data_IF_447193900019
#
_entry.id   IF_447193900019
#
_cell.length_a   1.000
_cell.length_b   1.000
_cell.length_c   1.000
_cell.angle_alpha   90.00
_cell.angle_beta   90.00
_cell.angle_gamma   90.00
#
_symmetry.space_group_name_H-M   'P 1'
#
loop_
_entity.id
_entity.type
_entity.pdbx_description
1 polymer ?
#
# COMPACT_ATOMS: atom_id res chain seq x y z
N UNK A 1 -56.65 36.47 -10.90
CA UNK A 1 -55.35 36.14 -11.33
C UNK A 1 -53.94 36.82 -11.17
N UNK A 2 -53.87 35.96 -10.17
CA UNK A 2 -52.73 36.23 -9.19
C UNK A 2 -51.20 35.68 -9.65
N UNK A 3 -50.28 36.96 -10.00
CA UNK A 3 -49.00 36.51 -10.71
C UNK A 3 -48.33 35.47 -9.74
N UNK A 4 -47.74 34.67 -10.10
CA UNK A 4 -46.84 33.89 -9.37
C UNK A 4 -45.14 34.36 -9.78
N UNK A 5 -44.82 35.24 -8.82
CA UNK A 5 -43.55 35.67 -8.51
C UNK A 5 -42.73 34.66 -8.45
N UNK A 6 -41.55 34.05 -9.30
CA UNK A 6 -40.97 32.89 -9.41
C UNK A 6 -39.59 33.04 -8.40
N UNK A 7 -39.96 33.24 -7.20
CA UNK A 7 -38.52 33.54 -6.49
C UNK A 7 -37.69 32.54 -6.29
N UNK A 8 -36.85 32.69 -6.92
CA UNK A 8 -35.76 31.92 -7.03
C UNK A 8 -35.05 31.60 -5.71
N UNK A 9 -34.71 30.51 -5.19
CA UNK A 9 -34.04 30.84 -4.04
C UNK A 9 -32.24 29.82 -4.17
N UNK A 10 -31.44 30.49 -2.92
CA UNK A 10 -30.47 30.09 -2.91
C UNK A 10 -29.63 29.35 -1.83
N UNK A 11 -29.25 28.38 -2.02
CA UNK A 11 -28.12 27.50 -0.93
C UNK A 11 -27.21 28.07 -0.45
N UNK A 12 -27.08 29.25 0.89
CA UNK A 12 -25.46 29.95 0.64
C UNK A 12 -25.07 29.28 2.49
N UNK A 13 -25.64 28.89 3.11
CA UNK A 13 -25.05 29.24 4.42
C UNK A 13 -24.84 27.35 4.51
N UNK A 14 -23.89 26.73 4.90
CA UNK A 14 -23.77 25.78 5.75
C UNK A 14 -23.07 25.68 6.75
N UNK A 15 -23.38 25.16 8.35
CA UNK A 15 -22.68 25.22 9.42
C UNK A 15 -22.27 23.87 9.23
N UNK A 16 -20.92 23.74 10.28
CA UNK A 16 -20.36 22.34 10.77
C UNK A 16 -18.93 22.16 9.80
N UNK A 17 -18.98 22.57 8.82
CA UNK A 17 -17.97 22.25 8.01
C UNK A 17 -16.25 22.86 8.60
N UNK A 18 -15.23 21.96 9.05
CA UNK A 18 -13.87 22.76 8.97
C UNK A 18 -13.63 24.48 8.65
N UNK A 19 -13.14 25.46 9.68
CA UNK A 19 -12.94 26.19 9.07
C UNK A 19 -11.82 26.82 7.92
N UNK A 20 -11.00 25.79 8.02
CA UNK A 20 -9.95 25.29 6.98
C UNK A 20 -10.57 24.69 5.85
N UNK A 21 -10.10 24.98 4.72
CA UNK A 21 -10.94 23.98 3.26
C UNK A 21 -9.96 22.59 3.25
N UNK A 22 -8.92 22.45 4.49
CA UNK A 22 -7.85 21.29 4.33
C UNK A 22 -7.88 20.93 5.50
N UNK A 23 -7.97 19.99 5.80
CA UNK A 23 -7.76 19.11 6.81
C UNK A 23 -6.76 17.90 7.08
N UNK A 24 -6.10 17.05 8.08
CA UNK A 24 -5.22 15.96 7.94
C UNK A 24 -6.20 15.01 8.28
N UNK A 25 -5.78 13.63 7.50
CA UNK A 25 -6.41 12.63 8.14
C UNK A 25 -6.37 12.17 9.48
N UNK A 26 -7.74 11.16 9.34
CA UNK A 26 -7.64 10.90 10.76
C UNK A 26 -8.77 12.19 11.63
N UNK A 27 -9.05 13.51 11.30
CA UNK A 27 -9.59 14.67 11.14
C UNK A 27 -11.31 14.35 11.66
N UNK A 28 -11.51 14.60 12.93
CA UNK A 28 -13.21 14.29 12.97
C UNK A 28 -14.05 15.09 12.26
N UNK A 29 -15.14 14.09 11.27
CA UNK A 29 -16.12 15.02 11.04
C UNK A 29 -17.03 15.56 11.52
N UNK A 30 -17.38 16.54 11.18
CA UNK A 30 -18.75 17.65 11.53
C UNK A 30 -19.74 16.71 12.54
N UNK A 31 -19.92 16.53 13.64
CA UNK A 31 -20.86 16.19 14.25
C UNK A 31 -21.97 16.23 13.81
N UNK A 32 -22.70 17.43 13.22
CA UNK A 32 -24.02 18.26 12.39
C UNK A 32 -23.54 18.48 11.27
N UNK A 33 -23.88 18.96 10.18
CA UNK A 33 -23.88 19.65 8.74
C UNK A 33 -25.19 20.47 9.14
N UNK A 34 -25.49 21.48 9.03
CA UNK A 34 -26.50 22.52 9.30
C UNK A 34 -26.64 23.84 7.99
N UNK A 35 -27.70 22.72 7.21
CA UNK A 35 -27.90 23.80 5.72
C UNK A 35 -29.38 24.49 6.10
N UNK A 36 -29.29 26.24 5.26
CA UNK A 36 -29.76 26.70 5.32
C UNK A 36 -30.25 27.41 3.68
N UNK A 37 -31.54 27.80 3.27
CA UNK A 37 -32.09 28.04 2.19
C UNK A 37 -32.46 29.58 2.90
N UNK A 38 -31.89 30.82 1.62
CA UNK A 38 -31.96 32.12 1.89
C UNK A 38 -32.55 32.46 0.64
N UNK A 39 -33.28 33.21 0.60
CA UNK A 39 -33.81 34.46 -0.53
C UNK A 39 -33.21 35.11 -1.21
N UNK A 40 -32.92 34.77 -2.71
CA UNK A 40 -31.96 35.61 -3.88
C UNK A 40 -31.92 37.35 -3.00
N UNK A 41 -32.86 37.71 -2.66
CA UNK A 41 -32.18 39.01 -2.45
C UNK A 41 -31.59 39.01 -0.78
N UNK A 42 -31.15 38.46 -0.09
CA UNK A 42 -30.09 37.55 0.83
C UNK A 42 -28.94 38.16 0.53
N UNK A 43 -28.44 39.34 1.14
CA UNK A 43 -27.02 39.77 1.35
C UNK A 43 -26.59 39.75 2.11
N UNK A 44 -25.31 38.77 1.92
CA UNK A 44 -24.78 38.43 3.23
C UNK A 44 -23.22 39.26 3.52
N UNK A 45 -22.75 40.51 2.76
CA UNK A 45 -22.07 41.52 3.34
C UNK A 45 -22.36 42.11 4.84
N UNK A 46 -23.76 42.09 5.55
CA UNK A 46 -23.79 42.72 6.23
C UNK A 46 -23.93 41.93 7.40
N UNK A 47 -22.58 42.31 7.86
CA UNK A 47 -21.67 41.91 9.38
C UNK A 47 -22.44 41.37 10.51
N UNK A 48 -23.65 40.76 10.49
CA UNK A 48 -24.11 39.81 11.63
C UNK A 48 -23.82 38.49 11.03
N UNK A 49 -23.01 37.91 12.23
CA UNK A 49 -22.41 36.17 12.39
C UNK A 49 -24.02 35.53 12.51
N UNK A 50 -24.82 36.45 13.30
CA UNK A 50 -25.84 35.12 13.88
C UNK A 50 -26.83 35.12 12.67
N UNK A 51 -28.09 33.93 13.13
CA UNK A 51 -28.74 33.69 12.18
C UNK A 51 -29.92 34.22 12.59
N UNK A 52 -30.50 35.03 11.58
CA UNK A 52 -31.79 35.36 11.36
C UNK A 52 -33.41 34.95 11.02
N UNK A 53 -34.11 34.30 11.47
CA UNK A 53 -35.03 33.74 10.52
C UNK A 53 -35.97 33.75 10.31
N UNK A 54 -36.12 35.71 9.70
CA UNK A 54 -36.61 36.24 8.39
C UNK A 54 -35.82 35.79 7.44
N UNK A 55 -34.40 35.83 7.44
CA UNK A 55 -33.75 35.36 5.89
C UNK A 55 -33.97 33.96 6.25
N UNK A 56 -34.85 32.93 6.33
CA UNK A 56 -34.76 31.42 6.24
C UNK A 56 -35.96 31.35 4.97
N UNK A 57 -35.91 30.58 4.27
CA UNK A 57 -36.61 30.35 3.19
C UNK A 57 -37.83 29.34 4.36
N UNK A 58 -38.75 29.00 4.27
CA UNK A 58 -39.64 28.30 4.94
C UNK A 58 -40.24 27.54 3.53
N UNK A 59 -39.76 26.05 3.06
CA UNK A 59 -40.37 25.20 1.96
C UNK A 59 -40.48 24.15 2.94
N UNK A 60 -41.25 23.32 2.29
CA UNK A 60 -41.64 21.76 2.50
C UNK A 60 -40.58 20.82 1.53
N UNK A 61 -39.70 21.26 0.66
CA UNK A 61 -38.89 20.98 0.08
C UNK A 61 -38.48 19.76 0.50
N UNK A 62 -37.75 18.66 0.46
CA UNK A 62 -36.28 17.94 0.55
C UNK A 62 -35.18 18.17 -0.01
N UNK A 63 -34.05 18.25 0.87
CA UNK A 63 -32.74 18.06 0.88
C UNK A 63 -31.90 17.18 0.75
N UNK A 64 -31.21 17.16 -0.60
CA UNK A 64 -30.02 15.82 -0.93
C UNK A 64 -28.84 16.42 -0.21
N UNK A 65 -28.10 15.27 0.31
CA UNK A 65 -26.55 15.45 0.39
C UNK A 65 -26.25 14.30 0.04
N UNK A 66 -24.76 14.82 -1.16
CA UNK A 66 -24.46 13.82 -1.55
C UNK A 66 -23.18 13.89 -1.59
N UNK A 67 -22.04 13.15 -1.04
CA UNK A 67 -20.39 13.14 -0.18
C UNK A 67 -19.82 12.05 -1.12
N UNK A 68 -18.77 12.28 -1.79
CA UNK A 68 -17.95 12.24 -2.83
C UNK A 68 -16.27 12.58 -2.54
N UNK A 69 -14.99 11.32 -2.92
CA UNK A 69 -13.74 11.62 -2.86
C UNK A 69 -13.50 10.96 -3.70
N UNK A 70 -12.50 12.25 -4.44
CA UNK A 70 -11.54 12.07 -5.28
C UNK A 70 -10.15 12.12 -4.94
N UNK A 71 -9.31 10.50 -4.78
CA UNK A 71 -7.92 10.16 -4.22
C UNK A 71 -6.86 10.94 -4.90
N UNK A 72 -7.17 11.09 -6.53
CA UNK A 72 -5.30 11.75 -7.09
C UNK A 72 -5.85 13.35 -7.63
N UNK A 73 -5.32 14.04 -8.09
CA UNK A 73 -5.40 15.65 -8.67
C UNK A 73 -5.48 15.05 -10.39
N UNK A 74 -4.46 14.02 -10.73
CA UNK A 74 -4.97 13.30 -12.30
C UNK A 74 -5.28 12.36 -12.50
N UNK A 75 -6.03 11.69 -11.57
CA UNK A 75 -7.52 10.39 -12.41
C UNK A 75 -8.61 11.29 -12.10
N UNK A 76 -9.08 11.93 -12.95
CA UNK A 76 -10.33 12.43 -12.94
C UNK A 76 -11.73 11.39 -13.28
N UNK A 77 -11.84 9.91 -13.62
CA UNK A 77 -12.35 9.26 -13.70
C UNK A 77 -13.07 7.87 -12.23
N UNK A 78 -11.94 8.52 -11.33
CA UNK A 78 -12.14 7.71 -10.15
C UNK A 78 -12.26 8.56 -8.99
N UNK A 79 -13.79 8.81 -9.06
CA UNK A 79 -15.21 9.49 -8.30
C UNK A 79 -15.70 8.52 -7.15
N UNK A 80 -15.29 8.08 -5.92
CA UNK A 80 -15.78 7.15 -5.10
C UNK A 80 -16.78 7.80 -4.63
N UNK A 81 -18.29 7.33 -4.81
CA UNK A 81 -19.38 8.04 -3.77
C UNK A 81 -18.90 7.19 -2.45
N UNK A 82 -19.10 8.25 -1.46
CA UNK A 82 -19.35 7.64 -0.13
C UNK A 82 -20.80 7.43 0.41
N UNK A 83 -21.50 8.33 0.69
CA UNK A 83 -22.69 8.57 1.27
C UNK A 83 -23.74 9.18 0.20
N UNK A 84 -24.79 9.08 0.50
CA UNK A 84 -26.33 10.25 -0.21
C UNK A 84 -27.12 10.21 1.16
N UNK A 85 -27.84 10.96 1.24
CA UNK A 85 -29.00 11.25 1.94
C UNK A 85 -30.20 11.87 2.00
N UNK A 86 -31.10 12.06 2.20
CA UNK A 86 -32.61 12.80 2.23
C UNK A 86 -33.22 13.25 3.35
N UNK A 87 -33.67 14.30 3.39
CA UNK A 87 -33.73 15.11 4.78
C UNK A 87 -35.28 16.17 4.10
N UNK A 88 -36.32 16.11 5.36
CA UNK A 88 -37.44 17.14 5.63
C UNK A 88 -36.04 18.20 5.81
N UNK A 89 -36.89 19.32 5.99
CA UNK A 89 -36.76 21.04 6.66
C UNK A 89 -37.28 20.47 8.18
N UNK A 90 -36.38 21.02 9.47
CA UNK A 90 -36.80 20.87 10.76
C UNK A 90 -36.37 21.93 11.53
N UNK A 91 -37.07 22.06 12.70
CA UNK A 91 -36.92 23.38 14.10
C UNK A 91 -35.85 23.25 14.44
N UNK A 92 -35.08 24.10 15.03
CA UNK A 92 -34.71 23.70 16.37
C UNK A 92 -33.84 25.55 16.60
N UNK A 93 -34.19 25.35 18.24
CA UNK A 93 -34.03 26.85 19.34
C UNK A 93 -34.75 28.05 18.25
N UNK A 94 -35.91 27.17 17.94
CA UNK A 94 -36.87 28.67 17.47
C UNK A 94 -36.90 29.12 16.27
N UNK A 95 -35.53 28.20 15.57
CA UNK A 95 -35.56 28.70 13.62
C UNK A 95 -35.83 27.77 13.14
N UNK A 96 -36.54 27.90 12.22
CA UNK A 96 -37.79 26.85 11.31
C UNK A 96 -37.24 26.81 9.91
N UNK A 97 -37.39 25.76 9.08
CA UNK A 97 -36.60 25.58 7.66
C UNK A 97 -34.76 25.12 8.18
N UNK A 98 -34.44 24.43 8.80
CA UNK A 98 -33.15 23.85 8.67
C UNK A 98 -32.96 22.46 8.08
N UNK A 99 -32.56 22.36 7.58
CA UNK A 99 -31.35 21.05 6.95
C UNK A 99 -30.72 20.38 7.89
N UNK A 100 -31.11 19.61 8.33
CA UNK A 100 -29.53 19.15 9.64
C UNK A 100 -29.19 17.81 9.25
N UNK A 101 -28.06 17.37 9.12
CA UNK A 101 -27.48 15.89 8.38
C UNK A 101 -26.36 15.52 10.09
N UNK A 102 -26.74 14.84 10.57
CA UNK A 102 -25.83 14.06 11.04
C UNK A 102 -24.73 12.97 10.69
N UNK A 103 -23.97 13.82 10.22
CA UNK A 103 -22.84 12.85 9.49
C UNK A 103 -21.70 12.38 10.35
N UNK A 104 -21.22 12.89 11.84
CA UNK A 104 -20.21 12.39 12.33
C UNK A 104 -21.01 11.17 13.13
N UNK A 105 -21.95 10.89 13.49
CA UNK A 105 -22.07 9.69 13.85
C UNK A 105 -22.45 8.41 12.86
N UNK A 106 -22.77 8.58 11.30
CA UNK A 106 -23.31 7.89 10.66
C UNK A 106 -22.07 8.13 9.64
N UNK A 107 -20.79 8.60 9.67
CA UNK A 107 -19.56 8.11 9.23
C UNK A 107 -18.46 9.08 10.13
N UNK A 108 -17.88 8.60 10.97
CA UNK A 108 -17.15 8.89 12.11
C UNK A 108 -15.52 8.69 11.21
N UNK A 109 -15.45 7.90 10.65
CA UNK A 109 -14.25 7.68 9.73
C UNK A 109 -14.34 8.41 8.78
N UNK A 110 -14.99 9.13 8.11
CA UNK A 110 -15.43 9.83 6.52
C UNK A 110 -13.84 10.62 6.31
N UNK A 111 -12.82 10.87 7.00
CA UNK A 111 -11.87 11.80 6.38
C UNK A 111 -10.43 10.87 7.11
N UNK A 112 -10.53 9.85 6.86
CA UNK A 112 -9.04 8.77 6.97
C UNK A 112 -8.34 8.68 5.60
N UNK A 113 -9.14 8.93 4.62
CA UNK A 113 -8.20 8.36 3.38
C UNK A 113 -8.34 10.02 2.63
N UNK A 114 -6.73 10.15 2.35
CA UNK A 114 -6.50 11.57 2.14
C UNK A 114 -7.08 11.54 0.40
N UNK A 115 -7.26 13.04 0.26
CA UNK A 115 -8.15 13.20 -1.13
C UNK A 115 -9.34 14.59 -1.01
N UNK A 116 -10.00 14.96 -1.78
CA UNK A 116 -11.07 15.94 -2.09
C UNK A 116 -11.96 15.27 -1.75
N UNK A 117 -12.96 15.79 -0.75
CA UNK A 117 -13.96 15.38 -0.65
C UNK A 117 -15.36 16.23 -0.92
N UNK A 118 -16.05 16.22 -1.87
CA UNK A 118 -16.85 17.10 -2.65
C UNK A 118 -18.64 16.68 -2.02
N UNK A 119 -18.71 17.58 -0.87
CA UNK A 119 -20.70 17.54 -0.73
C UNK A 119 -21.26 18.44 -1.64
N UNK A 120 -21.77 17.55 -2.11
CA UNK A 120 -23.12 18.58 -2.97
C UNK A 120 -25.10 18.49 -2.65
N UNK A 121 -25.07 19.19 -2.04
CA UNK A 121 -26.29 19.53 -1.65
C UNK A 121 -27.46 20.14 -3.05
N UNK A 122 -28.62 19.26 -2.97
CA UNK A 122 -29.28 19.74 -3.92
C UNK A 122 -31.07 19.84 -3.12
N UNK A 123 -31.51 20.57 -3.27
CA UNK A 123 -33.23 20.77 -3.20
C UNK A 123 -33.73 19.38 -4.02
N UNK A 124 -35.17 19.38 -4.11
CA UNK A 124 -36.14 18.65 -4.50
C UNK A 124 -36.20 19.28 -5.87
N UNK A 125 -36.65 20.45 -5.75
CA UNK A 125 -36.52 21.46 -6.66
C UNK A 125 -35.47 21.30 -7.87
N UNK A 126 -35.67 21.36 -9.41
CA UNK A 126 -35.03 21.39 -10.28
C UNK A 126 -34.42 22.92 -10.51
N UNK A 127 -35.78 23.99 -10.29
CA UNK A 127 -34.90 25.37 -10.37
C UNK A 127 -33.79 25.98 -9.20
N UNK A 128 -33.71 25.07 -8.10
CA UNK A 128 -32.79 25.45 -7.25
C UNK A 128 -31.40 25.27 -7.50
N UNK A 129 -30.12 26.26 -7.39
CA UNK A 129 -28.92 26.13 -7.26
C UNK A 129 -28.51 25.25 -6.48
N UNK A 130 -27.92 24.05 -6.99
CA UNK A 130 -26.78 23.16 -5.88
C UNK A 130 -25.86 24.56 -5.70
N UNK A 131 -25.28 23.52 -4.46
CA UNK A 131 -24.36 24.31 -3.85
C UNK A 131 -23.67 23.03 -3.29
N UNK A 132 -21.85 23.28 -3.71
CA UNK A 132 -21.06 22.39 -3.34
C UNK A 132 -20.46 22.83 -2.52
N UNK A 133 -19.22 22.39 -1.59
CA UNK A 133 -18.30 22.14 -0.41
C UNK A 133 -17.20 21.11 -1.06
N UNK A 134 -16.05 21.85 -1.48
CA UNK A 134 -14.91 20.77 -0.94
C UNK A 134 -14.19 20.58 0.30
N UNK A 135 -13.81 19.95 0.62
CA UNK A 135 -12.66 19.43 1.77
C UNK A 135 -11.60 18.17 1.39
N UNK A 136 -10.16 19.51 1.21
CA UNK A 136 -9.02 18.41 0.84
C UNK A 136 -8.37 18.07 2.45
N UNK A 137 -8.38 16.62 2.19
CA UNK A 137 -7.59 16.07 3.41
C UNK A 137 -6.41 15.19 3.09
N UNK A 138 -5.35 15.93 3.68
CA UNK A 138 -3.90 15.55 3.20
C UNK A 138 -3.73 14.38 4.49
N UNK A 139 -3.02 13.63 3.80
CA UNK A 139 -2.72 12.28 4.41
C UNK A 139 -1.88 13.09 6.03
N UNK A 140 -1.80 11.84 6.60
CA UNK A 140 -1.17 11.98 8.14
C UNK A 140 0.60 12.11 8.01
N UNK A 141 1.38 12.87 8.90
CA UNK A 141 2.44 13.08 8.71
C UNK A 141 2.89 11.92 9.57
N UNK A 142 2.62 10.90 10.03
CA UNK A 142 2.79 10.04 11.35
C UNK A 142 3.09 8.90 10.02
N UNK A 143 4.16 8.02 10.08
CA UNK A 143 4.11 6.99 9.39
C UNK A 143 3.62 6.13 10.36
N UNK A 144 2.53 5.32 9.38
CA UNK A 144 2.00 3.71 9.97
C UNK A 144 2.97 2.43 9.16
N UNK A 145 3.23 2.49 8.06
CA UNK A 145 3.63 1.39 7.60
C UNK A 145 4.35 1.28 6.05
N UNK A 146 5.26 0.61 5.77
CA UNK A 146 5.75 0.09 4.23
C UNK A 146 5.01 -0.77 3.97
N UNK A 147 5.20 -0.63 2.17
CA UNK A 147 4.37 -1.73 1.60
C UNK A 147 5.22 -1.61 -0.14
N UNK A 148 5.28 -3.00 -0.33
CA UNK A 148 5.72 -3.32 -1.66
C UNK A 148 4.49 -2.69 -2.57
N UNK A 149 5.30 -2.00 -3.61
CA UNK A 149 4.18 -1.78 -4.83
C UNK A 149 4.14 -2.55 -5.71
N UNK A 150 3.22 -2.52 -6.45
CA UNK A 150 3.35 -3.43 -7.69
C UNK A 150 3.20 -5.09 -7.13
N UNK A 151 3.18 -5.93 -7.88
CA UNK A 151 3.12 -7.47 -8.16
C UNK A 151 4.61 -7.46 -8.32
N UNK A 152 5.67 -8.50 -7.34
CA UNK A 152 6.78 -9.06 -8.32
C UNK A 152 6.05 -10.11 -8.99
N UNK A 153 5.89 -10.57 -10.17
CA UNK A 153 4.93 -11.14 -10.20
C UNK A 153 5.51 -12.81 -9.67
N UNK A 154 4.52 -13.20 -9.12
CA UNK A 154 4.62 -14.60 -8.31
C UNK A 154 5.78 -14.45 -7.22
N UNK A 155 6.08 -15.77 -6.93
CA UNK A 155 7.20 -16.54 -5.87
C UNK A 155 8.30 -15.79 -6.91
N UNK A 156 8.91 -14.95 -6.50
CA UNK A 156 10.80 -14.69 -7.38
C UNK A 156 11.40 -16.10 -6.81
N UNK A 157 12.33 -16.71 -8.19
CA UNK A 157 13.07 -18.11 -7.91
C UNK A 157 14.21 -17.15 -8.57
N UNK A 158 15.44 -17.05 -7.47
CA UNK A 158 16.32 -16.51 -7.81
C UNK A 158 17.55 -17.67 -7.29
N UNK A 159 18.56 -17.65 -7.77
CA UNK A 159 20.18 -18.27 -7.70
C UNK A 159 20.93 -17.76 -6.45
N UNK A 160 21.02 -18.26 -5.54
CA UNK A 160 22.52 -17.69 -5.14
C UNK A 160 23.44 -17.44 -5.67
N UNK A 161 24.21 -15.88 -5.35
CA UNK A 161 24.74 -15.39 -5.91
C UNK A 161 24.29 -14.29 -7.34
N UNK A 162 23.03 -15.01 -7.44
CA UNK A 162 22.27 -13.88 -8.23
C UNK A 162 21.42 -13.08 -8.09
N UNK A 163 21.30 -11.71 -9.21
CA UNK A 163 20.85 -10.22 -8.38
C UNK A 163 19.48 -10.76 -8.34
N UNK A 164 19.12 -10.43 -7.25
CA UNK A 164 17.40 -10.58 -7.14
C UNK A 164 16.39 -9.49 -8.05
N UNK A 165 15.61 -9.74 -8.04
CA UNK A 165 14.79 -8.77 -9.14
C UNK A 165 14.50 -7.48 -8.41
N UNK A 166 14.49 -6.18 -9.23
CA UNK A 166 14.15 -4.76 -8.38
C UNK A 166 12.54 -4.28 -8.26
N UNK A 167 12.39 -4.05 -7.07
CA UNK A 167 11.26 -3.84 -6.73
C UNK A 167 11.06 -2.36 -5.76
N UNK A 168 9.89 -2.19 -5.22
CA UNK A 168 9.58 -0.70 -5.42
C UNK A 168 8.70 -0.72 -4.00
N UNK A 169 8.92 -0.25 -3.01
CA UNK A 169 8.42 0.26 -1.91
C UNK A 169 7.78 1.88 -2.01
N UNK A 170 6.62 1.48 -1.12
CA UNK A 170 6.31 2.92 -0.50
C UNK A 170 5.69 3.40 0.57
N UNK A 171 6.10 4.30 1.35
CA UNK A 171 5.55 4.70 2.53
C UNK A 171 4.03 4.73 2.96
N UNK A 172 3.19 4.53 3.79
CA UNK A 172 2.19 4.73 3.98
C UNK A 172 1.99 5.45 5.89
N UNK A 173 0.85 6.30 6.17
CA UNK A 173 0.49 6.87 6.58
C UNK A 173 -0.27 5.69 7.94
N UNK A 174 -0.90 6.27 9.16
CA UNK A 174 -0.91 5.21 10.10
C UNK A 174 -2.77 5.12 9.19
N UNK A 175 -3.05 5.77 8.62
CA UNK A 175 -4.78 5.22 8.04
C UNK A 175 -4.35 4.55 6.26
N UNK A 176 -3.28 4.47 5.93
CA UNK A 176 -3.24 3.79 4.70
C UNK A 176 -3.11 4.84 3.43
N UNK A 177 -2.50 5.85 3.69
CA UNK A 177 -2.43 7.22 2.32
C UNK A 177 -1.12 6.86 2.24
N UNK A 178 -0.71 6.94 1.30
CA UNK A 178 0.56 7.48 0.66
C UNK A 178 0.91 8.52 1.15
N UNK A 179 2.32 8.77 1.56
CA UNK A 179 3.11 9.76 2.06
C UNK A 179 4.05 9.84 1.33
N UNK A 180 5.16 11.37 1.25
CA UNK A 180 6.66 11.00 0.51
C UNK A 180 7.53 10.53 1.91
N UNK A 181 8.40 9.74 1.46
CA UNK A 181 9.44 9.55 2.25
C UNK A 181 10.27 11.05 2.68
N UNK A 182 11.17 11.20 4.13
CA UNK A 182 11.69 12.77 4.70
C UNK A 182 13.37 12.70 3.18
N UNK A 183 13.64 11.43 3.51
CA UNK A 183 15.00 11.31 2.61
C UNK A 183 15.36 9.84 1.97
N UNK A 184 16.28 9.69 1.37
CA UNK A 184 16.72 8.13 1.42
C UNK A 184 16.72 7.42 2.28
N UNK A 185 15.82 6.42 2.85
CA UNK A 185 15.89 5.71 4.43
C UNK A 185 17.34 4.67 4.01
N UNK A 186 18.36 4.77 5.33
CA UNK A 186 18.82 3.76 5.58
C UNK A 186 18.60 2.13 5.76
N UNK A 187 18.44 1.54 5.22
CA UNK A 187 17.66 0.22 5.23
C UNK A 187 18.31 -1.20 5.33
N UNK A 188 18.31 -2.38 5.85
CA UNK A 188 18.59 -3.70 6.23
C UNK A 188 18.11 -4.30 5.32
N UNK A 189 18.42 -5.27 4.47
CA UNK A 189 18.35 -6.45 3.60
C UNK A 189 18.64 -7.60 4.01
N UNK A 190 17.44 -8.34 4.68
CA UNK A 190 17.82 -9.67 5.39
C UNK A 190 17.39 -11.03 4.26
N UNK A 191 17.30 -12.04 4.26
CA UNK A 191 16.91 -13.03 3.63
C UNK A 191 16.45 -14.35 5.35
N UNK A 192 15.82 -14.47 5.33
CA UNK A 192 14.98 -14.64 6.29
C UNK A 192 14.07 -16.09 5.48
N UNK A 193 14.18 -17.45 6.83
CA UNK A 193 13.46 -18.21 6.52
C UNK A 193 12.53 -18.86 7.93
N UNK A 194 12.03 -20.01 8.32
CA UNK A 194 11.47 -20.48 9.12
C UNK A 194 12.56 -21.05 10.07
N UNK A 195 13.96 -21.04 10.06
CA UNK A 195 14.81 -21.48 10.52
C UNK A 195 15.55 -20.36 10.86
N UNK A 196 15.25 -19.70 11.09
CA UNK A 196 16.14 -17.88 10.74
C UNK A 196 16.57 -17.36 10.19
N UNK A 197 17.49 -16.03 10.15
CA UNK A 197 18.13 -15.62 9.43
C UNK A 197 19.77 -16.28 8.66
N UNK A 198 18.98 -16.54 7.12
CA UNK A 198 19.91 -16.90 5.97
C UNK A 198 21.60 -16.38 5.25
N UNK A 199 20.78 -15.09 5.59
CA UNK A 199 22.17 -14.20 5.02
C UNK A 199 21.56 -12.86 5.11
N UNK A 200 22.71 -11.86 5.21
CA UNK A 200 22.38 -10.35 5.14
C UNK A 200 23.15 -10.17 4.28
N UNK A 201 22.88 -8.46 3.62
CA UNK A 201 23.16 -8.01 2.65
C UNK A 201 23.45 -6.65 2.35
N UNK A 202 24.72 -5.80 2.35
CA UNK A 202 24.25 -4.50 2.35
C UNK A 202 24.45 -3.98 0.54
N UNK A 203 24.84 -5.05 -0.10
CA UNK A 203 25.09 -5.44 -1.82
C UNK A 203 23.93 -4.93 -2.51
N UNK A 204 23.04 -3.86 -2.52
CA UNK A 204 22.48 -3.60 -3.12
C UNK A 204 22.69 -2.27 -3.91
N UNK A 205 21.85 -1.57 -4.63
CA UNK A 205 21.33 -0.24 -4.93
C UNK A 205 20.02 0.34 -4.46
N UNK A 206 19.82 1.56 -4.07
CA UNK A 206 18.47 2.33 -3.32
C UNK A 206 18.63 3.64 -4.33
N UNK A 207 17.31 4.20 -4.55
CA UNK A 207 16.94 5.26 -5.00
C UNK A 207 15.62 5.68 -4.85
N UNK A 208 15.59 6.52 -4.69
CA UNK A 208 14.00 7.46 -4.15
C UNK A 208 13.83 8.06 -5.72
N UNK A 209 12.68 8.17 -5.86
CA UNK A 209 11.82 9.01 -6.44
C UNK A 209 11.82 10.56 -6.75
N UNK A 210 11.64 11.63 -7.86
CA UNK A 210 11.23 12.35 -7.59
C UNK A 210 10.61 13.03 -6.91
N UNK A 211 9.10 12.02 -7.01
CA UNK A 211 7.96 12.81 -6.18
C UNK A 211 8.47 12.24 -4.82
N UNK A 212 9.47 11.62 -4.17
CA UNK A 212 9.62 10.98 -3.07
C UNK A 212 8.68 9.95 -2.45
N UNK A 213 7.66 9.38 -3.77
CA UNK A 213 6.84 8.70 -3.09
C UNK A 213 7.30 7.16 -2.97
N UNK A 214 8.21 6.96 -3.91
CA UNK A 214 8.57 5.77 -3.99
C UNK A 214 10.01 5.34 -4.09
N UNK A 215 10.38 4.30 -2.92
CA UNK A 215 12.09 3.72 -2.93
C UNK A 215 12.51 2.64 -4.03
N UNK A 216 12.92 2.74 -4.74
CA UNK A 216 13.98 1.83 -5.70
C UNK A 216 14.47 1.04 -5.28
N UNK A 217 14.71 -0.14 -5.04
CA UNK A 217 15.60 -1.04 -4.55
C UNK A 217 16.30 -2.01 -5.81
N UNK A 218 17.31 -2.01 -6.25
CA UNK A 218 17.99 -2.62 -7.14
C UNK A 218 18.74 -3.92 -6.99
N UNK A 219 19.61 -4.32 -7.51
CA UNK A 219 20.38 -5.87 -7.80
C UNK A 219 21.09 -5.80 -6.25
N UNK A 220 20.15 -6.71 -5.74
CA UNK A 220 19.87 -6.88 -4.63
C UNK A 220 21.02 -8.55 -4.47
N UNK A 221 22.21 -8.38 -4.22
CA UNK A 221 22.76 -9.46 -3.92
C UNK A 221 22.65 -10.38 -2.42
N UNK A 222 21.91 -11.77 -2.98
CA UNK A 222 22.07 -12.87 -1.82
C UNK A 222 22.84 -13.87 -2.08
N UNK A 223 24.17 -13.89 -0.81
CA UNK A 223 25.24 -14.64 -0.49
C UNK A 223 24.56 -15.47 0.96
N UNK A 224 24.41 -17.12 0.89
CA UNK A 224 24.63 -17.60 1.99
C UNK A 224 25.18 -18.89 1.67
N UNK A 225 25.71 -19.40 2.67
CA UNK A 225 25.91 -21.09 2.85
C UNK A 225 24.94 -21.65 3.70
N UNK A 226 24.10 -21.47 3.75
CA UNK A 226 23.20 -22.33 4.63
C UNK A 226 21.66 -22.50 3.97
N UNK A 227 21.84 -22.52 2.72
CA UNK A 227 20.41 -23.25 1.85
C UNK A 227 19.81 -24.44 2.18
N UNK A 228 20.54 -25.31 2.60
CA UNK A 228 20.48 -26.57 3.19
C UNK A 228 19.76 -26.59 3.98
N UNK A 229 19.39 -25.87 5.01
CA UNK A 229 18.57 -25.69 6.40
C UNK A 229 17.22 -25.61 6.04
N UNK A 230 16.84 -25.20 4.36
CA UNK A 230 15.95 -25.10 4.09
C UNK A 230 15.14 -25.78 2.59
N UNK A 231 16.07 -27.23 2.31
CA UNK A 231 15.77 -27.92 1.35
C UNK A 231 14.53 -28.46 1.68
N UNK A 232 13.92 -29.46 0.86
CA UNK A 232 14.37 -29.35 -0.40
C UNK A 232 13.39 -28.04 -1.25
N UNK A 233 12.49 -27.09 -0.28
CA UNK A 233 12.03 -26.55 -1.32
C UNK A 233 12.38 -25.40 -1.03
N UNK A 234 13.41 -24.72 -0.20
CA UNK A 234 14.33 -23.62 -0.90
C UNK A 234 13.32 -22.23 -0.40
N UNK A 235 12.48 -22.22 0.60
CA UNK A 235 11.34 -21.26 0.47
C UNK A 235 11.92 -20.26 2.02
N UNK A 236 11.96 -18.70 1.26
CA UNK A 236 12.34 -17.90 2.16
C UNK A 236 11.81 -16.69 2.20
N UNK A 237 12.01 -15.76 2.65
CA UNK A 237 11.52 -14.27 3.05
C UNK A 237 12.90 -13.12 2.57
N UNK A 238 11.95 -12.45 1.70
CA UNK A 238 13.46 -11.39 1.34
C UNK A 238 12.83 -10.24 2.50
N UNK A 239 13.33 -10.24 3.76
CA UNK A 239 13.08 -9.09 4.50
C UNK A 239 13.62 -7.52 4.36
N UNK A 240 12.86 -6.31 4.25
CA UNK A 240 13.16 -4.76 4.52
C UNK A 240 13.13 -4.20 5.27
N UNK A 241 13.96 -4.09 6.33
CA UNK A 241 13.61 -3.21 7.56
C UNK A 241 14.72 -1.63 7.10
N UNK A 242 13.79 -0.75 7.94
CA UNK A 242 14.82 0.38 8.45
C UNK A 242 15.62 0.19 9.88
N UNK A 243 16.90 0.62 9.76
CA UNK A 243 17.82 0.63 10.88
C UNK A 243 17.21 0.85 12.17
N UNK A 244 15.94 1.10 12.19
CA UNK A 244 15.18 1.59 13.40
C UNK A 244 14.21 0.57 13.85
N UNK A 245 14.43 -1.09 12.58
CA UNK A 245 13.30 -1.76 13.11
C UNK A 245 12.16 -1.91 13.11
N UNK A 246 11.34 -0.59 13.09
CA UNK A 246 9.84 -0.82 13.82
C UNK A 246 8.77 -1.10 12.71
N UNK A 247 9.46 -1.48 11.30
CA UNK A 247 8.72 -1.41 10.34
C UNK A 247 9.31 -2.03 9.52
N UNK A 248 9.04 -3.58 9.07
CA UNK A 248 9.12 -4.25 7.86
C UNK A 248 8.35 -4.37 6.59
N UNK A 249 9.19 -4.62 5.37
CA UNK A 249 8.58 -5.34 4.21
C UNK A 249 9.04 -6.86 3.96
N UNK A 250 8.30 -7.73 3.50
CA UNK A 250 8.71 -8.92 3.36
C UNK A 250 7.84 -9.43 1.78
N UNK A 251 9.28 -10.08 1.36
CA UNK A 251 8.70 -10.29 0.07
C UNK A 251 9.28 -12.01 0.01
N UNK A 252 8.19 -12.84 -0.14
CA UNK A 252 8.16 -14.57 -0.46
C UNK A 252 9.08 -14.58 -1.60
N UNK A 253 9.83 -15.60 -1.29
CA UNK A 253 10.62 -16.20 -2.52
C UNK A 253 11.62 -17.14 -2.32
N UNK A 254 12.61 -17.77 -3.74
CA UNK A 254 13.11 -19.44 -3.23
C UNK A 254 14.34 -18.78 -3.52
N UNK A 255 14.95 -19.30 -2.93
CA UNK A 255 16.63 -19.50 -3.29
C UNK A 255 17.37 -20.67 -3.34
N UNK A 256 17.26 -20.78 -4.50
CA UNK A 256 17.79 -22.20 -4.88
C UNK A 256 19.65 -21.83 -4.98
N UNK A 257 20.50 -23.35 -4.56
CA UNK A 257 21.71 -22.91 -4.99
C UNK A 257 22.37 -22.98 -6.29
N UNK A 258 23.67 -22.51 -6.29
CA UNK A 258 24.13 -22.09 -7.28
C UNK A 258 24.25 -23.74 -8.23
N UNK A 259 24.97 -23.40 -9.46
CA UNK A 259 25.47 -24.31 -10.19
C UNK A 259 27.01 -25.31 -9.41
N UNK A 260 26.87 -26.18 -9.34
CA UNK A 260 28.64 -27.19 -9.11
C UNK A 260 29.74 -26.51 -9.64
N UNK A 261 30.34 -26.39 -8.19
CA UNK A 261 31.62 -25.79 -8.61
C UNK A 261 32.64 -26.87 -8.15
N UNK A 262 32.47 -27.08 -7.00
CA UNK A 262 33.37 -28.39 -6.02
C UNK A 262 32.52 -29.44 -6.02
N UNK A 263 33.58 -30.77 -6.15
CA UNK A 263 32.90 -32.07 -6.41
C UNK A 263 34.09 -32.82 -5.80
N UNK A 264 33.25 -33.39 -4.39
CA UNK A 264 34.47 -33.90 -3.43
C UNK A 264 33.96 -35.09 -3.13
N UNK A 265 34.86 -36.55 -3.08
CA UNK A 265 34.09 -37.73 -2.78
C UNK A 265 34.24 -37.94 -0.81
N UNK A 266 33.04 -38.76 -0.46
CA UNK A 266 33.24 -38.95 0.62
C UNK A 266 32.89 -40.24 0.80
N UNK A 267 33.66 -41.38 1.63
CA UNK A 267 35.39 -39.98 1.80
C UNK A 267 35.58 -40.01 1.08
N UNK A 268 36.99 -38.90 1.55
CA UNK A 268 38.03 -38.35 0.26
C UNK A 268 38.26 -39.82 -0.28
N UNK A 269 38.56 -39.82 -1.49
CA UNK A 269 39.18 -40.27 -2.31
C UNK A 269 41.00 -40.39 -1.90
N UNK A 270 41.05 -41.59 -1.46
CA UNK A 270 43.08 -41.78 -1.10
C UNK A 270 43.50 -42.25 -2.35
N UNK A 271 44.79 -42.38 -2.61
CA UNK A 271 45.37 -42.34 -3.21
C UNK A 271 45.66 -44.22 -3.65
N UNK A 272 45.63 -45.02 -2.03
CA UNK A 272 46.07 -46.14 -2.05
C UNK A 272 44.53 -47.05 -2.03
N UNK A 273 43.55 -46.31 -2.65
CA UNK A 273 42.14 -47.05 -3.05
C UNK A 273 42.03 -47.16 -4.64
N UNK A 274 42.80 -46.55 -5.25
CA UNK A 274 42.96 -46.25 -7.01
C UNK A 274 44.31 -47.36 -7.44
N UNK A 275 44.37 -48.14 -6.77
CA UNK A 275 45.38 -49.24 -7.21
C UNK A 275 44.59 -50.47 -8.42
N UNK A 276 45.62 -50.65 -9.00
CA UNK A 276 44.93 -51.53 -10.18
C UNK A 276 44.67 -52.87 -8.90
N UNK A 277 43.19 -53.43 -9.71
CA UNK A 277 42.69 -54.51 -8.93
C UNK A 277 41.84 -54.54 -7.88
N UNK A 278 41.60 -52.92 -7.18
CA UNK A 278 40.38 -52.66 -6.42
C UNK A 278 39.36 -52.42 -6.90
N UNK A 279 38.42 -52.72 -6.48
CA UNK A 279 37.31 -52.50 -6.67
C UNK A 279 36.25 -51.68 -5.68
N UNK A 280 36.23 -50.54 -6.54
CA UNK A 280 34.91 -49.23 -5.51
C UNK A 280 33.89 -50.24 -5.76
N UNK A 281 33.28 -50.29 -4.51
CA UNK A 281 31.83 -50.96 -4.58
C UNK A 281 30.73 -49.68 -4.85
N UNK A 282 30.78 -48.39 -4.09
CA UNK A 282 30.29 -47.41 -3.77
C UNK A 282 31.21 -46.02 -3.99
N UNK A 283 30.73 -45.51 -4.87
CA UNK A 283 31.23 -44.10 -4.92
C UNK A 283 30.32 -42.90 -4.93
N UNK A 284 29.88 -42.18 -3.49
CA UNK A 284 29.38 -41.40 -2.97
C UNK A 284 30.22 -39.87 -3.35
N UNK A 285 29.92 -39.18 -4.59
CA UNK A 285 30.01 -37.34 -4.74
C UNK A 285 29.28 -36.68 -3.61
N UNK A 286 30.18 -35.68 -2.99
CA UNK A 286 29.34 -34.43 -2.70
C UNK A 286 29.77 -33.45 -3.86
N UNK A 287 28.35 -32.61 -4.24
CA UNK A 287 28.21 -31.57 -5.09
C UNK A 287 27.98 -30.38 -4.46
N UNK A 288 28.78 -28.92 -4.45
CA UNK A 288 28.75 -27.80 -3.56
C UNK A 288 28.91 -26.49 -4.66
N UNK A 289 27.53 -25.34 -4.18
CA UNK A 289 28.23 -24.82 -5.31
C UNK A 289 29.47 -23.99 -5.36
N UNK A 290 29.36 -22.69 -5.70
CA UNK A 290 30.46 -21.68 -5.04
C UNK A 290 30.11 -21.35 -3.82
N UNK A 291 29.23 -21.23 -2.73
CA UNK A 291 29.16 -20.74 -1.53
C UNK A 291 28.83 -22.20 -0.55
N UNK A 292 29.55 -22.95 -0.98
CA UNK A 292 29.61 -24.47 0.06
C UNK A 292 27.79 -24.45 0.44
N UNK A 293 26.70 -24.64 -0.73
CA UNK A 293 25.46 -25.14 -0.54
C UNK A 293 25.62 -26.15 -1.50
N UNK A 294 24.87 -27.64 -0.80
CA UNK A 294 24.36 -28.42 -1.77
C UNK A 294 23.82 -27.94 -2.96
N UNK A 295 23.97 -28.71 -4.47
CA UNK A 295 23.59 -28.36 -5.64
C UNK A 295 22.11 -28.84 -5.45
N UNK A 296 20.55 -28.46 -6.57
CA UNK A 296 19.26 -28.70 -6.10
C UNK A 296 19.30 -30.31 -6.36
N UNK A 297 18.52 -31.07 -6.18
CA UNK A 297 18.18 -32.45 -6.74
C UNK A 297 17.67 -32.51 -8.08
N UNK A 298 18.30 -33.91 -8.61
CA UNK A 298 17.82 -33.90 -9.93
C UNK A 298 18.83 -32.81 -10.76
N UNK A 299 19.78 -32.46 -10.40
CA UNK A 299 21.14 -31.92 -11.66
C UNK A 299 21.49 -32.98 -11.96
N UNK A 300 21.48 -32.78 -13.54
CA UNK A 300 22.44 -33.88 -14.05
C UNK A 300 23.86 -33.42 -14.18
N UNK A 301 25.16 -34.42 -14.12
CA UNK A 301 25.97 -33.54 -14.19
C UNK A 301 26.96 -34.99 -14.84
N UNK A 302 27.83 -34.63 -15.95
CA UNK A 302 28.63 -35.22 -16.34
C UNK A 302 29.87 -35.63 -16.01
N UNK A 303 30.19 -36.95 -15.14
CA UNK A 303 31.63 -37.37 -14.78
C UNK A 303 32.45 -37.99 -15.92
N UNK A 304 33.88 -37.64 -15.93
CA UNK A 304 34.48 -38.16 -17.05
C UNK A 304 35.71 -38.94 -15.85
N UNK A 305 35.67 -40.03 -16.25
CA UNK A 305 36.14 -41.07 -15.34
C UNK A 305 37.31 -41.82 -16.44
N UNK A 306 38.73 -41.12 -15.99
CA UNK A 306 39.93 -41.96 -16.48
C UNK A 306 40.61 -42.70 -15.43
N UNK A 307 41.02 -43.91 -16.12
CA UNK A 307 41.33 -45.27 -15.27
C UNK A 307 40.31 -45.68 -14.91
N UNK A 308 39.44 -45.88 -14.57
CA UNK A 308 38.48 -46.67 -14.44
C UNK A 308 37.84 -47.52 -15.31
N UNK A 309 37.20 -48.96 -15.25
CA UNK A 309 36.33 -50.00 -15.54
C UNK A 309 34.78 -49.49 -14.84
N UNK A 310 33.86 -48.97 -15.57
CA UNK A 310 32.40 -48.86 -14.83
C UNK A 310 32.04 -50.79 -15.13
N UNK A 311 31.58 -51.19 -14.22
CA UNK A 311 30.97 -52.78 -14.42
C UNK A 311 29.55 -52.29 -14.37
N UNK A 312 29.06 -52.58 -15.33
CA UNK A 312 27.47 -52.99 -15.36
C UNK A 312 27.35 -54.21 -14.96
N UNK A 313 26.32 -54.29 -14.90
CA UNK A 313 25.29 -55.58 -14.17
C UNK A 313 25.31 -56.97 -14.89
N UNK A 314 25.42 -55.90 -16.33
CA UNK A 314 25.14 -56.96 -17.59
C UNK A 314 26.58 -56.87 -18.63
N UNK A 315 27.64 -57.70 -17.90
CA UNK A 315 29.00 -57.56 -18.36
C UNK A 315 29.62 -58.22 -19.91
#
# INVERSE_FOLDING_TARGET
MSDHDTESEHLEQIKGFPAESTVEAGCAPPAEIVAVVRPVLYISSSHSKSLDQKYIAKTNLEMSIEVKIRKSAEECQNVGHIYSARIAPSSRKGFNGLYIFSLGCKLPDLFKEAGVYTFLFTLSDKNCKKYEKKVTVKASREVGKWKLLGDIQGKPRVRVGSPFPSFSIGCLDIYGNRIPFKSVPEITVKLDSIVGVLAETDKFKKSLSSDKLTLKVQNVLIVSNKLDRIQPKYEATLVICPVDELIKVSISCQVMPGSVQHITGQPPIQEKHLLPGFVVKELVLEMLDAHDNHVGKGLEVQLNVDGFCILDKEG
#
